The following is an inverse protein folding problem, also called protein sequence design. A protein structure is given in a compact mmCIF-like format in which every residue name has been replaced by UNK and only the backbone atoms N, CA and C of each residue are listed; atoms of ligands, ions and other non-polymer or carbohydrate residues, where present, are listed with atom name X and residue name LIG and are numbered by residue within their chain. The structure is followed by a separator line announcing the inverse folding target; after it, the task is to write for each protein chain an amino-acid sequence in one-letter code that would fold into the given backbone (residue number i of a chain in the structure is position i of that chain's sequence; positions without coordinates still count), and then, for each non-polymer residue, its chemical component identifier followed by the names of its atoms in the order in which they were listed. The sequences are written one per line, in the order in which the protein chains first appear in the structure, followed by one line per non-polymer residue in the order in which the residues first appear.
data_IF_866585066585
#
_entry.id   IF_866585066585
#
_cell.length_a   1.000
_cell.length_b   1.000
_cell.length_c   1.000
_cell.angle_alpha   90.00
_cell.angle_beta   90.00
_cell.angle_gamma   90.00
#
_symmetry.space_group_name_H-M   'P 1'
#
loop_
_entity.id
_entity.type
_entity.pdbx_description
1 polymer ?
#
# COMPACT_ATOMS: atom_id res chain seq x y z
N UNK A 1 4.34 -10.92 -19.80
CA UNK A 1 4.02 -9.57 -19.28
C UNK A 1 3.13 -9.06 -18.52
N UNK A 2 1.81 -10.22 -18.67
CA UNK A 2 1.06 -10.80 -17.67
C UNK A 2 1.07 -10.94 -15.93
N UNK A 3 2.89 -11.30 -16.03
CA UNK A 3 3.23 -11.85 -14.93
C UNK A 3 3.75 -10.36 -13.98
N UNK A 4 3.85 -9.40 -14.72
CA UNK A 4 4.57 -8.09 -14.00
C UNK A 4 3.54 -7.23 -13.40
N UNK A 5 1.84 -7.79 -13.49
CA UNK A 5 1.17 -7.49 -12.84
C UNK A 5 0.97 -8.09 -11.14
N UNK A 6 0.82 -9.12 -11.58
CA UNK A 6 1.76 -10.44 -9.96
C UNK A 6 2.83 -9.77 -9.54
N UNK A 7 3.85 -9.60 -10.43
CA UNK A 7 5.19 -8.55 -9.13
C UNK A 7 4.88 -7.70 -8.69
N UNK A 8 4.35 -6.88 -9.06
CA UNK A 8 4.23 -5.16 -8.36
C UNK A 8 3.64 -5.54 -6.99
N UNK A 9 2.49 -6.22 -6.57
CA UNK A 9 2.05 -6.35 -5.34
C UNK A 9 2.90 -7.00 -4.10
N UNK A 10 3.74 -8.45 -5.18
CA UNK A 10 4.26 -9.24 -3.81
C UNK A 10 5.55 -8.45 -3.77
N UNK A 11 6.10 -7.72 -4.64
CA UNK A 11 7.21 -7.39 -4.30
C UNK A 11 7.20 -6.03 -3.45
N UNK A 12 5.88 -5.55 -3.27
CA UNK A 12 5.56 -4.46 -1.74
C UNK A 12 5.59 -5.80 -0.62
N UNK A 13 4.53 -6.86 -0.87
CA UNK A 13 4.88 -7.87 -0.07
C UNK A 13 6.10 -8.32 0.59
N UNK A 14 6.68 -8.71 -0.28
CA UNK A 14 7.70 -9.46 0.28
C UNK A 14 9.33 -8.41 0.88
N UNK A 15 9.25 -6.81 0.42
CA UNK A 15 9.47 -5.95 1.01
C UNK A 15 8.79 -6.00 2.61
N UNK A 16 7.83 -5.83 2.90
CA UNK A 16 7.33 -5.51 3.91
C UNK A 16 7.79 -6.54 5.65
N UNK A 17 7.58 -7.87 4.31
CA UNK A 17 8.24 -8.94 5.22
C UNK A 17 9.58 -9.29 5.63
N UNK A 18 10.55 -8.85 4.96
CA UNK A 18 11.88 -8.46 4.89
C UNK A 18 12.36 -7.74 6.21
N UNK A 19 11.57 -6.35 6.07
CA UNK A 19 11.49 -5.10 7.37
C UNK A 19 11.25 -5.81 8.31
N UNK A 20 10.53 -6.45 8.76
CA UNK A 20 10.00 -7.43 10.10
C UNK A 20 11.30 -8.55 10.88
N UNK A 21 12.02 -8.82 10.06
CA UNK A 21 13.47 -9.52 10.53
C UNK A 21 14.52 -8.52 10.17
N UNK A 22 14.67 -7.48 9.86
CA UNK A 22 15.62 -6.43 9.93
C UNK A 22 16.01 -5.54 10.63
N UNK A 23 16.82 -5.67 11.82
CA UNK A 23 16.88 -4.76 13.04
C UNK A 23 17.82 -3.26 12.64
N UNK A 24 19.10 -3.52 11.36
CA UNK A 24 19.28 -2.22 11.06
C UNK A 24 18.21 -1.10 10.63
N UNK A 25 18.61 0.10 11.34
CA UNK A 25 17.96 1.28 10.76
C UNK A 25 17.99 1.79 9.22
N UNK A 26 19.13 1.44 9.01
CA UNK A 26 19.76 1.91 7.68
C UNK A 26 19.38 0.63 6.60
N UNK A 27 19.48 -0.06 6.96
CA UNK A 27 18.59 -0.99 5.93
C UNK A 27 17.25 -1.34 5.70
N UNK A 28 16.56 -1.03 7.11
CA UNK A 28 14.80 -0.08 6.78
C UNK A 28 14.50 0.61 5.61
N UNK A 29 15.52 1.78 6.07
CA UNK A 29 15.37 3.23 5.53
C UNK A 29 15.72 2.95 3.84
N UNK A 30 16.76 2.08 3.56
CA UNK A 30 17.07 1.51 2.19
C UNK A 30 16.36 0.76 1.49
N UNK A 31 15.54 0.07 2.25
CA UNK A 31 14.54 -0.81 1.63
C UNK A 31 13.19 -0.51 1.78
N UNK A 32 12.98 0.44 2.26
CA UNK A 32 11.84 1.19 1.95
C UNK A 32 11.54 1.95 0.89
N UNK A 33 13.19 2.96 0.60
CA UNK A 33 13.21 3.60 -0.56
C UNK A 33 13.40 2.53 -1.86
N UNK A 34 13.89 1.39 -1.87
CA UNK A 34 13.97 0.97 -3.01
C UNK A 34 12.99 -0.06 -3.13
N UNK A 35 11.61 -0.32 -2.40
CA UNK A 35 10.56 -1.13 -2.62
C UNK A 35 9.84 0.42 -3.54
N UNK A 36 9.66 1.47 -2.50
CA UNK A 36 9.18 2.57 -3.14
C UNK A 36 9.16 2.74 -4.95
N UNK A 37 10.77 2.61 -4.73
CA UNK A 37 11.27 3.43 -6.49
C UNK A 37 10.63 1.86 -7.24
N UNK A 38 11.04 0.80 -6.71
CA UNK A 38 10.43 -0.46 -7.33
C UNK A 38 9.21 -0.60 -7.91
N UNK A 39 7.98 0.05 -6.79
CA UNK A 39 6.66 0.03 -7.15
C UNK A 39 6.37 1.19 -8.85
N UNK A 40 7.14 2.69 -8.47
CA UNK A 40 7.01 3.64 -9.48
C UNK A 40 7.48 2.51 -10.61
N UNK A 41 8.71 2.68 -10.61
CA UNK A 41 9.49 2.07 -12.30
C UNK A 41 8.88 0.98 -13.14
N UNK A 42 7.96 -0.24 -11.53
CA UNK A 42 7.22 -1.26 -12.42
C UNK A 42 5.81 -0.33 -12.78
N UNK A 43 5.17 0.35 -11.96
CA UNK A 43 3.78 0.98 -12.74
C UNK A 43 4.46 1.76 -14.33
N UNK A 44 5.64 2.45 -14.32
CA UNK A 44 6.11 3.37 -15.57
C UNK A 44 6.44 2.15 -16.85
N UNK A 45 6.68 1.00 -16.08
CA UNK A 45 6.54 -0.28 -16.99
C UNK A 45 5.19 -0.72 -17.86
N UNK A 46 4.23 -1.00 -16.95
CA UNK A 46 2.87 -0.70 -16.97
C UNK A 46 2.20 -0.14 -17.75
N UNK A 47 2.80 1.03 -17.46
CA UNK A 47 2.30 2.42 -18.51
C UNK A 47 2.80 2.05 -19.98
N UNK A 48 4.10 2.03 -20.14
CA UNK A 48 4.53 1.85 -21.39
C UNK A 48 3.83 0.53 -22.15
N UNK A 49 3.68 -0.50 -21.46
CA UNK A 49 3.27 -1.63 -21.97
C UNK A 49 1.64 -1.37 -22.49
N UNK A 50 1.28 -0.86 -21.82
CA UNK A 50 0.09 -0.78 -21.81
C UNK A 50 -0.82 0.93 -23.17
N UNK A 51 0.03 1.72 -23.11
CA UNK A 51 0.56 2.77 -24.28
C UNK A 51 0.75 2.01 -25.27
N UNK A 52 1.21 1.42 -25.65
CA UNK A 52 2.13 0.61 -26.45
C UNK A 52 0.95 -0.91 -27.25
N UNK A 53 0.52 -1.44 -26.29
CA UNK A 53 -0.09 -2.74 -26.60
C UNK A 53 -1.55 -2.33 -26.20
N UNK A 54 -1.88 -1.30 -25.30
CA UNK A 54 -3.67 -1.89 -25.32
C UNK A 54 -3.64 -2.55 -23.53
N UNK A 55 -4.81 -2.40 -23.27
CA UNK A 55 -5.08 -3.00 -21.74
C UNK A 55 -4.48 -4.22 -21.88
N UNK A 56 -3.79 -4.54 -20.58
CA UNK A 56 -3.20 -6.33 -19.82
C UNK A 56 -4.31 -6.61 -18.75
N UNK A 57 -4.30 -7.97 -19.31
CA UNK A 57 -5.02 -8.95 -18.21
C UNK A 57 -4.28 -10.09 -17.95
N UNK A 58 -4.41 -10.39 -16.36
CA UNK A 58 -3.24 -11.34 -15.76
C UNK A 58 -4.26 -12.34 -14.98
N UNK A 59 -5.38 -12.90 -14.71
CA UNK A 59 -6.09 -13.54 -13.95
C UNK A 59 -6.65 -12.40 -13.43
N UNK A 60 -6.82 -12.09 -11.69
CA UNK A 60 -8.33 -11.21 -11.12
C UNK A 60 -7.21 -9.85 -11.16
N UNK A 61 -6.13 -9.63 -12.26
CA UNK A 61 -5.40 -8.17 -12.39
C UNK A 61 -5.32 -7.86 -13.46
N UNK A 62 -6.11 -6.23 -13.91
CA UNK A 62 -5.89 -5.95 -15.08
C UNK A 62 -5.16 -4.95 -15.07
N UNK A 63 -5.04 -4.15 -16.04
CA UNK A 63 -4.28 -2.72 -16.48
C UNK A 63 -4.91 -2.08 -17.53
N UNK A 64 -5.60 -0.87 -17.12
CA UNK A 64 -5.95 -0.06 -18.41
C UNK A 64 -5.75 1.01 -18.24
N UNK A 65 -5.39 2.18 -19.19
CA UNK A 65 -5.62 3.37 -19.12
C UNK A 65 -5.80 4.32 -18.16
N UNK A 66 -6.92 4.01 -17.14
CA UNK A 66 -7.10 4.42 -15.91
C UNK A 66 -6.63 4.42 -15.01
N UNK A 67 -6.14 2.68 -14.81
CA UNK A 67 -5.46 1.89 -13.78
C UNK A 67 -4.01 2.26 -13.61
N UNK A 68 -3.40 2.59 -15.32
CA UNK A 68 -1.97 2.91 -14.82
C UNK A 68 -1.95 4.22 -14.61
N UNK A 69 -3.10 5.43 -14.53
CA UNK A 69 -2.66 6.74 -14.00
C UNK A 69 -2.76 6.50 -12.72
N UNK A 70 -4.03 6.06 -11.84
CA UNK A 70 -4.18 5.34 -10.45
C UNK A 70 -2.04 4.98 -9.91
N UNK A 71 -1.76 3.81 -10.44
CA UNK A 71 -0.85 3.51 -10.27
C UNK A 71 0.58 4.22 -10.33
N UNK A 72 0.72 4.75 -11.45
CA UNK A 72 1.53 5.76 -11.35
C UNK A 72 1.49 6.93 -10.38
N UNK A 73 0.47 7.82 -10.06
CA UNK A 73 0.54 8.46 -8.92
C UNK A 73 0.53 7.64 -7.35
N UNK A 74 -0.29 6.36 -7.48
CA UNK A 74 0.43 5.57 -6.07
C UNK A 74 1.94 5.85 -6.34
N UNK A 75 2.88 5.30 -6.85
CA UNK A 75 4.14 4.81 -7.30
C UNK A 75 4.77 6.47 -6.47
N UNK A 76 4.35 7.83 -7.05
CA UNK A 76 5.01 9.00 -7.18
C UNK A 76 4.91 9.54 -5.35
N UNK A 77 3.43 8.96 -4.96
CA UNK A 77 3.35 9.14 -3.13
C UNK A 77 3.97 8.53 -2.57
N UNK A 78 4.31 7.14 -3.25
CA UNK A 78 5.16 5.99 -2.22
C UNK A 78 6.19 6.55 -1.95
N UNK A 79 6.93 6.99 -3.11
CA UNK A 79 8.53 7.54 -3.02
C UNK A 79 8.22 9.04 -2.06
N UNK A 80 7.31 9.82 -2.30
CA UNK A 80 7.49 10.69 -1.29
C UNK A 80 7.03 10.37 0.18
N UNK A 81 6.30 9.22 0.63
CA UNK A 81 6.35 8.87 1.43
C UNK A 81 7.67 8.24 2.57
N UNK A 82 8.16 7.56 1.20
CA UNK A 82 9.33 6.58 1.65
C UNK A 82 10.52 7.72 2.16
N UNK A 83 10.92 8.81 1.26
CA UNK A 83 11.86 10.05 1.32
C UNK A 83 11.11 10.85 2.89
N UNK A 84 10.40 11.29 3.10
CA UNK A 84 9.97 11.65 4.23
C UNK A 84 10.03 10.80 5.97
N UNK A 85 9.34 9.66 5.40
CA UNK A 85 9.01 8.91 6.43
C UNK A 85 10.47 8.52 6.87
N UNK A 86 11.67 8.36 6.37
CA UNK A 86 13.34 8.03 6.92
C UNK A 86 13.82 9.28 7.71
N UNK A 87 13.00 9.97 7.68
CA UNK A 87 13.71 11.43 8.25
C UNK A 87 12.52 11.71 9.42
N UNK A 88 11.59 11.68 9.51
CA UNK A 88 10.42 11.53 10.14
C UNK A 88 10.86 10.07 11.52
N UNK A 89 11.11 9.04 11.12
CA UNK A 89 11.33 8.05 12.06
C UNK A 89 12.97 8.22 12.44
N UNK A 90 13.67 9.05 11.87
CA UNK A 90 14.62 8.84 12.61
C UNK A 90 14.42 10.17 13.73
N UNK A 91 13.96 11.17 13.39
CA UNK A 91 13.89 12.03 14.49
C UNK A 91 12.71 11.86 15.93
N UNK A 92 11.77 11.06 15.80
CA UNK A 92 10.87 9.99 16.44
C UNK A 92 12.00 9.34 17.64
N UNK A 93 13.10 8.22 16.73
CA UNK A 93 14.12 7.71 17.94
C UNK A 93 14.46 8.16 18.43
N UNK A 94 15.82 9.59 17.99
CA UNK A 94 16.56 10.04 18.39
C UNK A 94 15.80 10.89 19.34
N UNK A 95 15.05 11.75 19.37
CA UNK A 95 13.96 12.06 20.33
C UNK A 95 13.64 10.99 21.68
N UNK A 96 13.39 9.58 21.61
CA UNK A 96 13.48 8.44 22.61
C UNK A 96 11.47 8.47 22.32
N UNK A 97 11.35 8.85 21.40
CA UNK A 97 9.47 8.58 21.50
C UNK A 97 9.14 7.46 21.20
N UNK A 98 9.52 7.02 20.56
CA UNK A 98 9.73 5.45 19.65
C UNK A 98 10.83 4.90 19.51
N UNK A 99 10.41 3.30 20.50
CA UNK A 99 11.79 2.22 20.28
C UNK A 99 12.25 1.60 18.86
N UNK A 100 13.38 1.37 19.10
CA UNK A 100 13.97 0.73 17.58
C UNK A 100 12.99 0.01 16.95
N UNK A 101 12.78 -1.45 17.87
CA UNK A 101 11.88 -2.06 17.35
C UNK A 101 10.25 -2.19 16.64
N UNK A 102 9.62 -0.73 16.82
CA UNK A 102 8.89 -0.07 16.40
C UNK A 102 8.67 0.25 15.38
N UNK A 103 9.81 0.96 14.80
CA UNK A 103 10.34 1.68 13.41
C UNK A 103 10.18 0.65 12.27
N UNK A 104 10.65 -0.80 12.28
CA UNK A 104 10.17 -2.07 11.28
C UNK A 104 8.99 -2.67 11.21
N UNK A 105 8.04 -2.33 12.18
CA UNK A 105 6.66 -2.16 12.16
C UNK A 105 6.04 -1.26 11.31
N UNK A 106 6.14 -0.45 11.38
CA UNK A 106 6.41 1.36 10.64
C UNK A 106 5.87 0.98 8.97
N UNK A 107 7.16 0.73 9.00
CA UNK A 107 7.52 0.40 7.15
C UNK A 107 7.17 -1.09 6.74
N UNK A 108 6.85 -2.04 7.19
CA UNK A 108 6.54 -2.79 7.59
C UNK A 108 4.80 -2.48 6.44
N UNK A 109 4.06 -2.13 7.51
CA UNK A 109 2.83 -1.60 7.75
C UNK A 109 2.76 -0.44 6.37
N UNK A 110 3.70 0.46 6.38
CA UNK A 110 3.76 1.08 5.35
C UNK A 110 3.48 0.32 3.56
N UNK A 111 4.48 -0.77 3.35
CA UNK A 111 4.46 -1.74 2.35
C UNK A 111 3.37 -2.24 2.37
N UNK A 112 3.02 -2.93 3.50
CA UNK A 112 1.93 -3.70 3.34
C UNK A 112 0.28 -2.80 2.93
N UNK A 113 0.68 -1.48 2.82
CA UNK A 113 -0.64 -0.50 2.58
C UNK A 113 -0.45 -0.27 1.17
N UNK A 114 0.95 -0.07 0.92
CA UNK A 114 1.15 -0.20 -0.76
C UNK A 114 0.32 -1.10 -1.51
N UNK A 115 1.09 -2.33 -0.85
CA UNK A 115 0.72 -3.73 -1.68
C UNK A 115 -0.87 -3.69 -1.85
N UNK A 116 -1.60 -3.90 -0.96
CA UNK A 116 -3.09 -3.78 -1.07
C UNK A 116 -3.36 -2.31 -1.59
N UNK A 117 -2.95 -0.87 -1.76
CA UNK A 117 -3.45 -0.42 -2.78
C UNK A 117 -3.13 -0.36 -4.30
N UNK A 118 -2.00 -1.33 -4.74
CA UNK A 118 -1.58 -1.81 -5.57
C UNK A 118 -2.57 -2.48 -5.90
N UNK A 119 -3.25 -3.69 -5.48
CA UNK A 119 -3.82 -4.30 -5.58
C UNK A 119 -5.69 -4.01 -5.89
N UNK A 120 -5.68 -3.09 -5.18
CA UNK A 120 -7.14 -2.36 -5.25
C UNK A 120 -6.92 -1.64 -6.94
N UNK A 121 -6.22 -0.96 -7.14
CA UNK A 121 -5.81 -0.26 -8.63
C UNK A 121 -5.65 -1.17 -9.92
N UNK A 122 -5.31 -2.73 -9.54
CA UNK A 122 -5.16 -3.56 -10.29
C UNK A 122 -6.23 -4.63 -10.50
N UNK A 123 -7.56 -4.21 -9.53
CA UNK A 123 -8.14 -5.46 -9.81
C UNK A 123 -9.24 -5.36 -10.83
N UNK A 124 -9.66 -6.71 -11.32
CA UNK A 124 -10.50 -6.96 -12.44
C UNK A 124 -11.88 -7.33 -12.09
N UNK A 125 -12.03 -7.76 -10.79
CA UNK A 125 -13.39 -8.42 -10.07
C UNK A 125 -13.59 -7.48 -8.89
N UNK A 126 -14.91 -6.70 -8.76
CA UNK A 126 -15.38 -6.61 -7.67
C UNK A 126 -14.73 -6.84 -6.35
N UNK A 127 -14.87 -8.32 -5.90
CA UNK A 127 -14.75 -8.96 -4.97
C UNK A 127 -13.24 -9.10 -4.75
N UNK A 128 -12.42 -8.83 -5.55
CA UNK A 128 -11.04 -8.62 -4.91
C UNK A 128 -11.08 -7.24 -4.94
N UNK A 129 -11.45 -6.14 -5.71
CA UNK A 129 -11.69 -5.05 -5.39
C UNK A 129 -11.83 -4.46 -3.58
N UNK A 130 -12.76 -5.02 -3.18
CA UNK A 130 -13.27 -5.42 -1.98
C UNK A 130 -12.69 -5.40 -1.13
N UNK A 131 -11.76 -6.83 -1.21
CA UNK A 131 -11.16 -7.25 -0.28
C UNK A 131 -9.66 -6.45 0.16
N UNK A 132 -9.67 -6.23 -1.02
CA UNK A 132 -7.74 -5.11 -1.48
C UNK A 132 -7.95 -4.11 -0.72
N UNK A 133 -9.47 -2.69 -0.87
CA UNK A 133 -9.81 -1.54 -0.28
C UNK A 133 -10.06 -1.92 1.00
N UNK A 134 -10.64 -2.83 1.61
CA UNK A 134 -10.86 -3.61 3.20
C UNK A 134 -9.45 -3.70 3.76
N UNK A 135 -8.34 -4.17 3.09
CA UNK A 135 -6.63 -4.36 3.00
C UNK A 135 -6.01 -2.96 3.46
N UNK A 136 -6.85 -2.51 2.86
CA UNK A 136 -6.13 -0.25 2.66
C UNK A 136 -6.46 0.17 4.32
N UNK A 137 -7.91 -0.50 4.79
CA UNK A 137 -8.26 0.64 5.67
C UNK A 137 -7.82 -0.15 7.01
N UNK A 138 -7.47 -1.73 6.95
CA UNK A 138 -7.08 -2.49 8.21
C UNK A 138 -5.88 -1.83 8.55
N UNK A 139 -5.00 -1.43 7.17
CA UNK A 139 -3.24 -0.84 7.58
C UNK A 139 -2.83 0.42 7.99
N UNK A 140 -3.82 0.86 7.00
CA UNK A 140 -4.16 2.89 7.50
C UNK A 140 -4.68 2.67 8.91
N UNK A 141 -5.75 2.24 9.21
CA UNK A 141 -5.82 2.36 10.61
C UNK A 141 -5.01 2.26 11.95
N UNK A 142 -4.21 0.89 11.48
CA UNK A 142 -2.75 0.77 12.45
C UNK A 142 -2.08 2.29 11.99
N UNK A 143 -1.56 1.89 10.94
CA UNK A 143 -0.56 3.32 10.78
C UNK A 143 -0.76 4.53 11.58
N UNK A 144 -2.32 5.40 11.70
CA UNK A 144 -3.02 6.10 12.48
C UNK A 144 -2.77 6.08 13.78
N UNK A 145 -3.03 5.04 14.34
CA UNK A 145 -2.89 4.55 15.27
C UNK A 145 -2.04 4.15 16.26
N UNK A 146 -0.48 4.02 15.37
CA UNK A 146 0.48 3.75 15.25
C UNK A 146 1.24 4.61 16.68
N UNK A 147 1.74 5.66 17.01
CA UNK A 147 1.77 6.23 17.67
C UNK A 147 1.31 5.96 19.26
N UNK A 148 0.03 5.12 19.53
CA UNK A 148 -0.31 4.72 20.53
C UNK A 148 -0.95 5.52 21.33
N UNK A 149 -1.10 7.09 21.11
CA UNK A 149 -1.15 7.93 22.45
C UNK A 149 -3.12 7.97 21.94
N UNK A 150 -3.52 8.46 22.73
CA UNK A 150 -5.39 8.73 23.09
C UNK A 150 -5.99 9.16 21.56
N UNK A 151 -5.48 10.55 21.50
CA UNK A 151 -5.91 11.03 20.28
C UNK A 151 -5.98 9.85 18.63
N UNK A 152 -4.32 9.65 18.95
CA UNK A 152 -4.20 8.99 17.30
C UNK A 152 -4.92 7.52 17.98
N UNK A 153 -5.31 6.96 18.69
CA UNK A 153 -6.59 5.85 18.92
C UNK A 153 -7.60 6.29 18.73
N UNK A 154 -8.68 7.24 19.30
CA UNK A 154 -9.49 7.97 18.74
C UNK A 154 -9.61 8.16 17.22
N UNK A 155 -8.69 8.60 17.01
CA UNK A 155 -8.82 8.72 15.43
C UNK A 155 -8.62 7.83 14.55
N UNK A 156 -7.81 6.86 14.53
CA UNK A 156 -7.77 5.04 13.99
C UNK A 156 -8.94 4.81 14.63
N UNK A 157 -9.61 4.43 15.58
CA UNK A 157 -11.01 4.01 15.61
C UNK A 157 -11.92 4.76 14.67
N UNK A 158 -12.04 6.08 14.95
CA UNK A 158 -13.55 7.02 13.99
C UNK A 158 -13.19 6.70 12.58
N UNK A 159 -11.85 6.29 12.36
CA UNK A 159 -11.48 6.38 10.79
C UNK A 159 -11.93 4.87 10.42
N UNK A 160 -11.66 3.90 11.24
CA UNK A 160 -12.35 2.36 10.77
C UNK A 160 -13.98 2.57 11.19
N UNK A 161 -14.27 2.89 11.85
CA UNK A 161 -16.04 3.10 11.90
C UNK A 161 -16.62 3.83 10.59
N UNK A 162 -15.80 4.83 10.32
CA UNK A 162 -16.38 5.51 8.87
C UNK A 162 -16.17 5.06 7.60
N UNK A 163 -14.84 4.01 7.66
CA UNK A 163 -14.31 3.63 6.27
C UNK A 163 -15.29 2.37 6.04
N UNK A 164 -15.53 1.19 6.89
CA UNK A 164 -16.14 0.02 7.44
C UNK A 164 -17.78 -0.03 7.11
N UNK A 165 -18.19 1.05 7.29
CA UNK A 165 -19.83 1.71 6.65
C UNK A 165 -19.96 1.55 5.67
N UNK A 166 -19.11 2.59 5.02
CA UNK A 166 -19.06 2.82 3.46
C UNK A 166 -18.71 1.62 2.83
N UNK A 167 -18.01 0.77 3.02
CA UNK A 167 -16.94 -0.45 2.57
C UNK A 167 -18.27 -1.18 2.17
N UNK A 168 -19.12 -1.66 3.75
CA UNK A 168 -20.19 -2.01 3.70
C UNK A 168 -21.84 -2.22 2.56
N UNK A 169 -21.64 -0.84 2.50
CA UNK A 169 -22.81 -0.37 1.37
C UNK A 169 -21.87 -0.44 -0.24
N UNK A 170 -20.80 -0.86 -0.47
CA UNK A 170 -20.17 -0.74 -1.22
C UNK A 170 -20.27 -2.56 -1.44
N UNK A 171 -19.96 -3.52 -0.62
CA UNK A 171 -20.07 -4.56 -1.02
C UNK A 171 -21.98 -5.06 -1.24
N UNK A 172 -22.36 -4.35 -0.32
CA UNK A 172 -24.24 -4.36 -0.90
C UNK A 172 -24.76 -3.96 -2.47
N UNK A 173 -23.79 -3.24 -2.70
CA UNK A 173 -24.37 -2.98 -4.48
C UNK A 173 -22.96 -3.25 -5.18
N UNK A 174 -22.34 -3.94 -4.87
CA UNK A 174 -21.31 -5.10 -5.63
C UNK A 174 -22.60 -6.47 -6.18
N UNK A 175 -23.04 -6.97 -4.54
CA UNK A 175 -24.03 -8.13 -4.65
C UNK A 175 -25.10 -7.78 -5.24
N UNK A 176 -25.48 -6.85 -4.91
CA UNK A 176 -26.57 -6.30 -6.09
C UNK A 176 -26.78 -6.40 -7.52
N UNK A 177 -25.18 -5.85 -8.06
CA UNK A 177 -24.83 -6.09 -9.57
C UNK A 177 -24.86 -7.26 -10.18
N UNK A 178 -24.24 -7.98 -9.31
CA UNK A 178 -24.07 -10.03 -9.54
C UNK A 178 -25.63 -10.41 -9.04
N UNK A 179 -26.45 -10.25 -8.47
CA UNK A 179 -27.53 -10.94 -8.21
C UNK A 179 -28.64 -11.00 -8.97
#
# INVERSE_FOLDING_TARGET
MSNLLWLTPLISVAVALAMLVVHDRRVLSLLDLCGAFAVLILGLVIARDVGVHGPSQSGLLRADALAVVFLLLLGLIAVSVAIYSVGWMKGEVDSGHLPLKQVRYYFALVHGFIATMVVTVLADNLGVLWIAMEGTTITSAILVGFRGNQHGLEAAWKYIIVTTVGIAFGLFGTVLIYA
#
